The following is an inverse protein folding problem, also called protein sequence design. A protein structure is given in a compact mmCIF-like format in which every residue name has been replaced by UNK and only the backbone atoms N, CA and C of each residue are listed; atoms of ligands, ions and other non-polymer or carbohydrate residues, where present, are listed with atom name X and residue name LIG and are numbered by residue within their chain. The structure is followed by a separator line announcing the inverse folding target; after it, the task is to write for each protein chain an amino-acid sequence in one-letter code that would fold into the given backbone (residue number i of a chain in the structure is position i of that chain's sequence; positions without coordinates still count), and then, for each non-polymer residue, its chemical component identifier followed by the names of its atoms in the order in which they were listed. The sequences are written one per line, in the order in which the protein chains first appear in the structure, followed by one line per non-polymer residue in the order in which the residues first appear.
data_IF_259164785144
#
_entry.id   IF_259164785144
#
_cell.length_a   1.000
_cell.length_b   1.000
_cell.length_c   1.000
_cell.angle_alpha   90.00
_cell.angle_beta   90.00
_cell.angle_gamma   90.00
#
_symmetry.space_group_name_H-M   'P 1'
#
loop_
_entity.id
_entity.type
_entity.pdbx_description
1 polymer ?
#
# COMPACT_ATOMS: atom_id res chain seq x y z
N UNK A 1 -19.03 3.46 12.34
CA UNK A 1 -18.04 4.38 13.04
C UNK A 1 -19.07 4.64 14.33
N UNK A 2 -18.12 4.58 15.33
CA UNK A 2 -18.46 4.50 16.75
C UNK A 2 -17.57 5.87 17.53
N UNK A 3 -17.03 6.93 16.78
CA UNK A 3 -16.00 7.83 17.43
C UNK A 3 -16.92 8.86 16.87
N UNK A 4 -16.58 10.49 17.20
CA UNK A 4 -17.52 11.39 17.61
C UNK A 4 -17.27 12.48 16.48
N UNK A 5 -15.96 12.84 15.65
CA UNK A 5 -15.27 13.36 14.64
C UNK A 5 -16.34 13.14 13.93
N UNK A 6 -16.89 14.32 13.05
CA UNK A 6 -17.74 14.62 11.65
C UNK A 6 -16.61 13.66 10.53
N UNK A 7 -17.56 12.53 9.48
CA UNK A 7 -17.26 11.96 8.45
C UNK A 7 -17.67 12.22 7.57
N UNK A 8 -17.32 12.36 6.26
CA UNK A 8 -18.18 12.28 5.36
C UNK A 8 -18.43 10.79 5.15
N UNK A 9 -20.47 10.28 5.26
CA UNK A 9 -20.62 9.60 4.81
C UNK A 9 -20.21 8.69 3.07
N UNK A 10 -20.14 7.60 3.05
CA UNK A 10 -19.69 7.48 1.75
C UNK A 10 -20.27 7.65 0.94
N UNK A 11 -22.15 7.64 0.48
CA UNK A 11 -22.91 7.94 -0.71
C UNK A 11 -22.65 9.34 -0.72
N UNK A 12 -22.04 10.35 0.24
CA UNK A 12 -21.67 11.76 -0.51
C UNK A 12 -20.03 12.09 -0.54
N UNK A 13 -19.61 10.92 -0.17
CA UNK A 13 -18.23 11.26 -0.82
C UNK A 13 -18.04 10.64 -2.53
N UNK A 14 -18.82 10.20 -2.50
CA UNK A 14 -18.95 9.73 -4.19
C UNK A 14 -20.21 10.24 -4.94
N UNK A 15 -20.34 11.51 -4.16
CA UNK A 15 -21.14 12.64 -5.43
C UNK A 15 -20.64 13.54 -5.55
N UNK A 16 -20.98 13.91 -7.09
CA UNK A 16 -20.34 14.60 -8.03
C UNK A 16 -20.62 15.93 -7.29
N UNK A 17 -19.17 16.63 -7.27
CA UNK A 17 -19.48 17.92 -7.04
C UNK A 17 -20.81 18.94 -7.74
N UNK A 18 -20.91 18.52 -9.26
CA UNK A 18 -21.33 19.53 -10.16
C UNK A 18 -23.32 19.19 -10.02
N UNK A 19 -23.59 18.09 -9.18
CA UNK A 19 -24.86 17.65 -8.63
C UNK A 19 -25.50 18.31 -7.65
N UNK A 20 -24.52 19.04 -6.56
CA UNK A 20 -24.35 19.52 -5.38
C UNK A 20 -24.25 21.21 -5.81
N UNK A 21 -23.89 21.71 -6.72
CA UNK A 21 -23.30 23.43 -7.34
C UNK A 21 -22.85 23.76 -5.92
N UNK A 22 -21.87 25.08 -5.99
CA UNK A 22 -21.23 26.30 -5.07
C UNK A 22 -21.38 25.87 -4.15
N UNK A 23 -22.53 26.35 -4.00
CA UNK A 23 -23.46 26.21 -2.47
C UNK A 23 -23.38 24.70 -1.47
N UNK A 24 -23.66 23.92 -2.65
CA UNK A 24 -23.75 22.51 -1.95
C UNK A 24 -22.69 21.92 -1.30
N UNK A 25 -21.89 22.48 -2.12
CA UNK A 25 -20.21 22.13 -1.79
C UNK A 25 -19.38 22.34 -0.93
N UNK A 26 -19.80 24.03 -0.47
CA UNK A 26 -19.47 24.52 0.61
C UNK A 26 -20.23 23.79 1.88
N UNK A 27 -21.54 23.76 2.04
CA UNK A 27 -22.57 23.32 3.05
C UNK A 27 -21.93 21.98 3.51
N UNK A 28 -21.38 20.97 2.14
CA UNK A 28 -20.60 20.01 2.94
C UNK A 28 -19.60 19.81 3.18
N UNK A 29 -18.41 20.73 2.80
CA UNK A 29 -17.10 20.87 3.83
C UNK A 29 -17.51 21.73 4.81
N UNK A 30 -18.20 22.97 4.85
CA UNK A 30 -18.24 23.38 6.44
C UNK A 30 -18.35 22.89 7.27
N UNK A 31 -19.99 21.52 6.50
CA UNK A 31 -20.48 20.38 7.70
C UNK A 31 -19.33 19.79 8.06
N UNK A 32 -18.66 18.84 7.40
CA UNK A 32 -17.54 18.03 7.59
C UNK A 32 -15.94 18.57 8.78
N UNK A 33 -16.04 19.97 8.61
CA UNK A 33 -14.48 20.54 8.52
C UNK A 33 -14.96 21.44 9.56
N UNK A 34 -16.40 21.23 10.52
CA UNK A 34 -16.78 22.16 11.48
C UNK A 34 -16.66 23.70 11.65
N UNK A 35 -16.89 23.87 10.43
CA UNK A 35 -16.21 25.92 9.62
C UNK A 35 -17.73 26.20 9.35
N UNK A 36 -17.80 27.22 8.96
CA UNK A 36 -19.22 28.58 8.48
C UNK A 36 -18.66 29.38 7.42
N UNK A 37 -17.71 28.89 6.73
CA UNK A 37 -17.31 29.70 5.40
C UNK A 37 -18.69 30.28 4.66
N UNK A 38 -18.28 31.69 4.02
CA UNK A 38 -19.41 31.88 3.01
C UNK A 38 -19.28 32.18 1.60
N UNK A 39 -19.97 32.21 0.63
CA UNK A 39 -19.70 32.45 -0.84
C UNK A 39 -19.40 34.16 -1.20
N UNK A 40 -19.84 34.72 -0.53
CA UNK A 40 -18.88 36.08 0.16
C UNK A 40 -17.92 36.32 -0.34
N UNK A 41 -16.43 35.48 -0.16
CA UNK A 41 -15.67 35.47 -0.90
C UNK A 41 -15.21 34.73 -1.84
N UNK A 42 -14.95 35.52 -3.05
CA UNK A 42 -14.82 35.08 -4.43
C UNK A 42 -14.02 34.45 -5.01
N UNK A 43 -12.71 33.89 -4.18
CA UNK A 43 -12.17 33.01 -4.25
C UNK A 43 -12.47 31.50 -3.84
N UNK A 44 -12.85 31.76 -2.85
CA UNK A 44 -13.36 30.53 -2.48
C UNK A 44 -14.56 29.82 -3.06
N UNK A 45 -15.45 31.12 -3.96
CA UNK A 45 -16.37 30.03 -4.74
C UNK A 45 -15.51 29.88 -6.12
N UNK A 46 -14.68 30.33 -6.44
CA UNK A 46 -13.85 30.22 -7.84
C UNK A 46 -13.31 28.60 -7.40
N UNK A 47 -12.81 28.70 -6.38
CA UNK A 47 -11.86 27.13 -5.87
C UNK A 47 -12.66 25.97 -6.05
N UNK A 48 -14.45 26.24 -5.81
CA UNK A 48 -15.30 24.97 -6.01
C UNK A 48 -15.60 25.25 -7.02
N UNK A 49 -15.96 26.51 -7.43
CA UNK A 49 -16.14 26.20 -9.05
C UNK A 49 -14.93 25.37 -9.89
N UNK A 50 -13.76 25.39 -9.46
CA UNK A 50 -12.96 24.40 -10.10
C UNK A 50 -12.95 23.14 -9.76
N UNK A 51 -13.94 22.94 -8.43
CA UNK A 51 -13.85 21.61 -8.44
C UNK A 51 -14.93 20.50 -9.17
N UNK A 52 -16.28 21.62 -9.40
CA UNK A 52 -17.03 21.24 -9.85
C UNK A 52 -16.68 21.16 -11.61
N UNK A 53 -16.19 21.86 -12.25
CA UNK A 53 -14.96 22.31 -13.12
C UNK A 53 -13.92 21.05 -14.06
N UNK A 54 -13.90 20.75 -13.04
CA UNK A 54 -12.85 19.14 -13.28
C UNK A 54 -13.68 18.12 -12.49
N UNK A 55 -14.46 17.74 -12.58
CA UNK A 55 -15.53 16.75 -12.49
C UNK A 55 -15.51 15.94 -11.09
N UNK A 56 -14.68 16.73 -9.85
CA UNK A 56 -14.86 16.30 -8.96
C UNK A 56 -15.48 15.31 -8.10
N UNK A 57 -15.57 14.05 -7.17
CA UNK A 57 -16.28 13.84 -6.38
C UNK A 57 -16.01 14.91 -4.86
N UNK A 58 -17.04 14.63 -4.07
CA UNK A 58 -17.15 15.47 -2.54
C UNK A 58 -15.88 14.88 -2.02
N UNK A 59 -15.42 13.37 -1.96
CA UNK A 59 -14.19 13.13 -1.41
C UNK A 59 -13.02 13.36 -1.74
N UNK A 60 -13.11 13.78 -3.07
CA UNK A 60 -11.60 14.35 -3.97
C UNK A 60 -11.60 15.73 -3.50
N UNK A 61 -12.68 16.48 -3.51
CA UNK A 61 -12.63 17.62 -2.97
C UNK A 61 -12.45 18.13 -1.55
N UNK A 62 -12.98 17.09 -0.80
CA UNK A 62 -12.52 17.57 0.54
C UNK A 62 -11.22 17.13 0.66
N UNK A 63 -10.25 16.04 -0.33
CA UNK A 63 -9.02 15.11 0.07
C UNK A 63 -7.97 16.51 -0.24
N UNK A 64 -8.37 17.68 -1.71
CA UNK A 64 -7.53 18.48 -2.37
C UNK A 64 -7.61 19.36 -1.05
N UNK A 65 -8.96 19.79 -0.31
CA UNK A 65 -9.07 21.11 -0.24
C UNK A 65 -8.83 21.04 1.74
N UNK A 66 -8.76 19.86 2.41
CA UNK A 66 -8.65 20.35 3.83
C UNK A 66 -7.05 20.49 4.67
N UNK A 67 -6.05 20.13 3.76
CA UNK A 67 -4.83 20.69 3.70
C UNK A 67 -4.79 22.04 3.48
N UNK A 68 -5.40 22.85 3.44
CA UNK A 68 -5.81 24.41 3.23
C UNK A 68 -6.80 24.74 3.83
N UNK A 69 -7.86 24.44 3.83
CA UNK A 69 -9.09 25.15 4.67
C UNK A 69 -8.84 26.08 5.61
N UNK A 70 -8.57 25.43 6.72
CA UNK A 70 -8.34 26.66 7.56
C UNK A 70 -7.55 27.99 7.69
N UNK A 71 -7.37 28.75 6.30
CA UNK A 71 -6.06 29.62 6.17
C UNK A 71 -6.87 30.75 6.26
N UNK A 72 -6.62 32.10 6.78
CA UNK A 72 -6.68 33.14 6.99
C UNK A 72 -6.83 34.33 5.61
N UNK A 73 -6.16 33.21 4.58
CA UNK A 73 -5.68 34.38 3.54
C UNK A 73 -5.80 33.43 2.42
N UNK A 74 -6.95 33.35 1.36
CA UNK A 74 -7.40 32.63 0.33
C UNK A 74 -6.78 33.53 -0.94
N UNK A 75 -6.28 34.18 -0.90
CA UNK A 75 -5.71 34.93 -2.19
C UNK A 75 -4.47 33.76 -2.43
N UNK A 76 -3.76 32.94 -1.56
CA UNK A 76 -2.44 32.47 -2.00
C UNK A 76 -2.78 31.10 -2.11
N UNK A 77 -3.69 30.81 -1.90
CA UNK A 77 -4.13 28.94 -2.20
C UNK A 77 -4.50 28.50 -3.03
N UNK A 78 -4.22 29.15 -4.78
CA UNK A 78 -4.67 28.40 -5.67
C UNK A 78 -3.10 28.61 -6.15
N UNK A 79 -1.96 29.64 -5.64
CA UNK A 79 -0.73 29.79 -6.17
C UNK A 79 -0.08 28.35 -5.18
N UNK A 80 -0.81 28.45 -3.60
CA UNK A 80 -0.39 26.69 -2.82
C UNK A 80 -0.18 25.74 -3.80
N UNK A 81 -1.80 25.34 -4.21
CA UNK A 81 -2.46 24.15 -4.84
C UNK A 81 -1.49 23.81 -6.15
N UNK A 82 -1.46 24.77 -6.99
CA UNK A 82 -0.35 24.63 -8.08
C UNK A 82 0.99 24.40 -7.63
N UNK A 83 1.64 24.76 -7.04
CA UNK A 83 2.81 24.59 -6.38
C UNK A 83 3.22 23.78 -6.01
N UNK A 84 1.93 23.38 -5.20
CA UNK A 84 1.95 21.60 -4.91
C UNK A 84 2.24 20.12 -5.41
N UNK A 85 1.59 20.73 -6.67
CA UNK A 85 0.60 19.69 -7.68
C UNK A 85 1.92 19.92 -8.95
N UNK A 86 2.85 20.92 -9.01
CA UNK A 86 4.17 21.19 -9.99
C UNK A 86 5.71 20.21 -9.18
N UNK A 87 5.28 20.39 -7.52
CA UNK A 87 6.41 19.54 -6.78
C UNK A 87 6.26 18.08 -6.93
N UNK A 88 5.36 17.86 -6.75
CA UNK A 88 4.71 16.18 -6.83
C UNK A 88 5.04 15.63 -8.40
N UNK A 89 4.65 16.22 -9.02
CA UNK A 89 4.98 16.26 -10.92
C UNK A 89 6.39 16.33 -11.15
N UNK A 90 7.37 17.26 -10.60
CA UNK A 90 8.76 17.23 -10.38
C UNK A 90 9.44 15.88 -9.86
N UNK A 91 8.71 15.85 -9.02
CA UNK A 91 9.39 14.67 -7.47
C UNK A 91 9.32 12.95 -8.79
N UNK A 92 7.79 13.15 -9.00
CA UNK A 92 7.33 11.58 -9.88
C UNK A 92 8.68 11.65 -11.11
N UNK A 93 9.18 12.30 -12.30
CA UNK A 93 9.84 12.88 -13.24
C UNK A 93 11.04 13.01 -12.54
N UNK A 94 11.50 13.40 -11.44
CA UNK A 94 12.93 13.60 -11.02
C UNK A 94 13.27 11.39 -10.19
N UNK A 95 12.48 10.84 -9.95
CA UNK A 95 12.78 10.19 -9.03
C UNK A 95 12.84 8.86 -9.72
N UNK A 96 12.41 8.82 -11.29
CA UNK A 96 13.27 7.40 -12.13
C UNK A 96 14.87 8.64 -13.01
N UNK A 97 15.96 7.76 -12.38
CA UNK A 97 17.08 7.96 -13.54
C UNK A 97 17.85 7.03 -14.35
N UNK A 98 17.26 7.07 -15.26
CA UNK A 98 17.37 5.13 -16.37
C UNK A 98 16.54 4.58 -15.94
N UNK A 99 17.13 3.65 -15.81
CA UNK A 99 16.55 2.05 -14.87
C UNK A 99 16.19 2.18 -13.21
N UNK A 100 16.30 2.87 -12.98
CA UNK A 100 16.48 3.47 -11.69
C UNK A 100 15.65 4.08 -10.38
N UNK A 101 15.29 4.03 -9.67
CA UNK A 101 14.56 4.73 -8.64
C UNK A 101 15.18 5.57 -7.64
N UNK A 102 15.66 6.24 -7.68
CA UNK A 102 16.51 7.46 -6.76
C UNK A 102 16.00 8.72 -5.86
N UNK A 103 14.48 8.56 -6.21
CA UNK A 103 13.50 8.96 -4.99
C UNK A 103 12.27 8.17 -4.26
N UNK A 104 12.24 7.72 -3.01
CA UNK A 104 11.97 6.80 -2.94
C UNK A 104 10.68 7.39 -1.44
N UNK A 105 11.27 8.69 -1.02
CA UNK A 105 10.43 9.19 -0.03
C UNK A 105 8.59 9.06 -0.40
N UNK A 106 7.66 8.65 -0.21
CA UNK A 106 6.33 8.49 -0.31
C UNK A 106 5.78 9.38 1.16
N UNK A 107 4.89 10.23 0.67
CA UNK A 107 4.52 11.15 2.27
C UNK A 107 3.67 10.24 3.14
N UNK A 108 3.67 10.09 4.30
CA UNK A 108 3.08 9.21 5.46
C UNK A 108 1.59 9.01 4.81
N UNK A 109 1.14 7.31 4.97
CA UNK A 109 -0.20 6.67 4.65
C UNK A 109 -0.46 5.52 5.17
N UNK A 110 -1.05 5.42 6.50
CA UNK A 110 -1.13 4.04 7.23
C UNK A 110 -1.74 3.25 6.30
N UNK A 111 -0.69 2.41 5.81
CA UNK A 111 -1.09 1.25 4.58
C UNK A 111 -1.80 0.13 5.24
N UNK A 112 -2.45 -0.58 4.24
CA UNK A 112 -3.40 -1.66 4.32
C UNK A 112 -2.53 -3.02 3.56
N UNK A 113 -2.11 -3.90 4.41
CA UNK A 113 -1.66 -4.96 4.27
C UNK A 113 -2.78 -5.59 3.86
N UNK A 114 -2.56 -7.12 3.36
CA UNK A 114 -3.72 -8.05 3.57
C UNK A 114 -3.45 -9.16 2.34
N UNK A 115 -3.83 -10.92 3.24
CA UNK A 115 -3.95 -11.94 2.03
C UNK A 115 -4.57 -11.58 0.95
N UNK A 116 -4.22 -12.36 -0.36
CA UNK A 116 -4.60 -12.57 -1.35
C UNK A 116 -5.81 -13.46 -1.47
N UNK A 117 -6.94 -13.09 -2.13
CA UNK A 117 -7.63 -14.00 -2.61
C UNK A 117 -7.75 -14.93 -3.92
N UNK A 118 -8.26 -15.92 -4.05
CA UNK A 118 -8.46 -16.77 -4.99
C UNK A 118 -9.39 -16.12 -6.10
N UNK A 119 -9.35 -16.42 -6.91
CA UNK A 119 -10.28 -15.46 -8.45
C UNK A 119 -11.30 -16.08 -8.25
N UNK A 120 -12.27 -17.43 -7.50
CA UNK A 120 -13.40 -17.74 -7.37
C UNK A 120 -14.13 -16.66 -6.39
N UNK A 121 -13.05 -15.93 -5.23
CA UNK A 121 -13.27 -16.14 -4.01
C UNK A 121 -13.26 -14.15 -3.76
N UNK A 122 -13.07 -13.69 -4.78
CA UNK A 122 -13.21 -12.11 -5.62
C UNK A 122 -13.95 -11.70 -6.46
N UNK A 123 -14.44 -10.69 -6.33
CA UNK A 123 -15.18 -9.72 -7.48
C UNK A 123 -14.45 -8.93 -8.13
N UNK A 124 -14.80 -8.45 -8.84
CA UNK A 124 -13.94 -7.39 -9.97
C UNK A 124 -14.70 -6.02 -10.34
N UNK A 125 -14.66 -5.42 -9.02
CA UNK A 125 -15.33 -3.90 -8.91
C UNK A 125 -14.67 -2.89 -9.88
N UNK A 126 -15.63 -1.67 -10.23
CA UNK A 126 -15.10 -0.33 -11.11
C UNK A 126 -15.39 0.62 -9.85
N UNK A 127 -14.93 1.61 -9.45
CA UNK A 127 -15.06 2.43 -8.17
C UNK A 127 -14.70 4.05 -8.76
N UNK A 128 -15.64 4.49 -8.13
CA UNK A 128 -15.61 6.23 -8.14
C UNK A 128 -13.68 6.80 -7.92
N UNK A 129 -13.02 6.35 -6.66
CA UNK A 129 -11.83 6.03 -5.94
C UNK A 129 -10.78 6.26 -7.24
N UNK A 130 -10.53 5.32 -8.18
CA UNK A 130 -9.81 5.24 -9.19
C UNK A 130 -10.15 5.73 -10.68
N UNK A 131 -11.45 6.30 -10.26
CA UNK A 131 -12.12 7.25 -11.67
C UNK A 131 -12.35 6.64 -12.70
N UNK A 132 -12.86 5.52 -11.98
CA UNK A 132 -13.21 3.87 -12.88
C UNK A 132 -12.01 3.50 -14.04
N UNK A 133 -11.39 4.28 -13.84
CA UNK A 133 -10.17 3.44 -14.52
C UNK A 133 -9.71 1.77 -15.29
N UNK A 134 -9.36 1.50 -13.72
CA UNK A 134 -8.90 0.42 -13.48
C UNK A 134 -9.94 -0.99 -12.85
N UNK A 135 -10.39 -2.52 -12.76
CA UNK A 135 -10.77 -3.26 -11.82
C UNK A 135 -10.28 -3.01 -10.99
N UNK A 136 -11.06 -3.61 -9.77
CA UNK A 136 -10.51 -3.49 -8.05
C UNK A 136 -10.75 -4.75 -7.69
N UNK A 137 -9.82 -5.90 -7.40
CA UNK A 137 -9.77 -7.17 -6.76
C UNK A 137 -10.52 -6.92 -5.54
N UNK A 138 -12.20 -7.78 -5.25
CA UNK A 138 -12.74 -7.52 -3.65
C UNK A 138 -12.97 -8.45 -3.29
N UNK A 139 -12.28 -9.11 -2.40
CA UNK A 139 -13.79 -10.65 -1.78
C UNK A 139 -15.33 -10.77 -1.75
N UNK A 140 -15.67 -11.65 -2.54
CA UNK A 140 -17.06 -11.88 -3.02
C UNK A 140 -18.06 -10.92 -1.74
N UNK A 141 -17.69 -11.36 -0.24
CA UNK A 141 -18.02 -11.02 0.97
C UNK A 141 -17.70 -9.61 1.47
N UNK A 142 -17.02 -8.93 1.07
CA UNK A 142 -16.59 -7.46 1.73
C UNK A 142 -16.53 -6.09 0.59
N UNK A 143 -17.24 -5.62 1.79
CA UNK A 143 -17.36 -3.92 0.77
C UNK A 143 -16.35 -2.74 1.63
N UNK A 144 -15.84 -2.15 0.57
CA UNK A 144 -15.07 -1.22 0.78
C UNK A 144 -15.57 0.16 1.97
N UNK A 145 -16.77 0.41 2.22
CA UNK A 145 -17.26 0.92 3.06
C UNK A 145 -17.06 0.01 4.38
N UNK A 146 -17.36 -1.34 4.89
CA UNK A 146 -16.78 -2.06 6.04
C UNK A 146 -15.40 -1.71 6.25
N UNK A 147 -14.58 -2.03 5.53
CA UNK A 147 -12.80 -1.51 5.81
C UNK A 147 -12.52 -0.15 5.82
N UNK A 148 -13.34 0.56 5.52
CA UNK A 148 -13.29 2.51 5.48
C UNK A 148 -14.18 2.82 7.24
N UNK A 149 -15.47 1.77 7.40
CA UNK A 149 -15.65 1.82 9.09
C UNK A 149 -14.39 1.17 10.24
N UNK A 150 -13.82 0.27 9.88
CA UNK A 150 -12.66 -0.74 10.53
C UNK A 150 -11.17 1.09 10.51
N UNK A 151 -11.37 1.63 9.20
CA UNK A 151 -9.99 2.31 9.36
C UNK A 151 -10.51 3.83 10.45
N UNK A 152 -11.34 3.85 10.32
CA UNK A 152 -12.48 5.33 11.29
C UNK A 152 -12.35 4.86 12.03
N UNK A 153 -12.71 3.28 13.14
CA UNK A 153 -12.63 3.17 14.27
C UNK A 153 -11.27 2.97 14.83
N UNK A 154 -10.08 2.69 13.84
CA UNK A 154 -9.19 2.86 14.29
C UNK A 154 -8.13 4.20 14.56
N UNK A 155 -8.88 5.11 14.26
CA UNK A 155 -8.49 6.34 14.04
C UNK A 155 -7.85 6.89 13.17
N UNK A 156 -7.91 6.27 12.37
CA UNK A 156 -7.24 6.43 10.46
C UNK A 156 -8.20 7.73 10.04
N UNK A 157 -7.71 8.50 9.40
CA UNK A 157 -8.33 9.28 7.87
C UNK A 157 -8.14 8.98 6.59
N UNK A 158 -6.97 9.06 6.18
CA UNK A 158 -6.69 8.89 5.15
C UNK A 158 -5.43 7.41 4.86
N UNK A 159 -5.63 6.72 4.61
CA UNK A 159 -5.18 5.17 4.27
C UNK A 159 -4.60 4.98 3.01
N UNK A 160 -3.44 4.14 2.79
CA UNK A 160 -3.10 3.24 1.54
C UNK A 160 -3.76 2.19 1.50
N UNK A 161 -4.16 1.78 0.50
CA UNK A 161 -4.58 0.21 -0.69
C UNK A 161 -4.07 0.27 -1.72
N UNK A 162 -2.93 -1.02 -1.99
CA UNK A 162 -2.39 -1.42 -3.13
C UNK A 162 -3.51 -2.09 -4.00
N UNK A 163 -4.94 -2.54 -4.30
CA UNK A 163 -5.45 -2.76 -5.21
C UNK A 163 -6.54 -1.52 -5.48
N UNK A 164 -6.55 -0.29 -4.89
CA UNK A 164 -7.19 0.73 -4.91
C UNK A 164 -6.12 2.06 -5.87
N UNK A 165 -5.03 1.98 -5.31
CA UNK A 165 -3.59 3.07 -5.66
C UNK A 165 -2.33 2.57 -6.84
N UNK A 166 -2.90 0.98 -7.40
CA UNK A 166 -1.84 0.79 -8.05
C UNK A 166 -2.80 0.40 -9.27
N UNK A 167 -2.23 0.92 -10.43
CA UNK A 167 -3.17 0.46 -11.64
C UNK A 167 -3.33 -1.48 -11.94
N UNK A 168 -4.98 -1.68 -12.00
CA UNK A 168 -4.19 -3.31 -12.00
C UNK A 168 -4.16 -3.41 -13.74
N UNK A 169 -4.45 -5.22 -13.72
CA UNK A 169 -4.39 -5.39 -14.72
C UNK A 169 -5.81 -5.28 -15.61
N UNK A 170 -5.67 -4.47 -16.66
CA UNK A 170 -6.85 -4.05 -17.46
C UNK A 170 -7.78 -3.71 -17.19
N UNK A 171 -8.99 -2.89 -18.10
CA UNK A 171 -9.55 -1.69 -18.08
C UNK A 171 -9.47 -0.59 -19.04
N UNK A 172 -9.58 0.49 -18.43
CA UNK A 172 -9.32 1.67 -19.56
C UNK A 172 -7.48 2.05 -19.21
N UNK A 173 -6.67 2.38 -20.13
CA UNK A 173 -5.45 2.97 -20.10
C UNK A 173 -4.95 1.72 -19.67
N UNK A 174 -4.71 0.86 -19.80
CA UNK A 174 -3.75 -0.46 -20.41
C UNK A 174 -2.85 -0.28 -20.73
N UNK A 175 -2.54 0.47 -21.69
CA UNK A 175 -1.28 0.84 -22.20
C UNK A 175 -0.58 1.58 -21.42
N UNK A 176 -1.01 2.67 -20.46
CA UNK A 176 -0.04 3.23 -19.27
C UNK A 176 0.22 2.02 -18.09
N UNK A 177 -0.01 0.80 -18.05
CA UNK A 177 0.30 0.15 -16.65
C UNK A 177 2.07 0.25 -16.61
N UNK A 178 2.48 -0.91 -18.00
CA UNK A 178 3.34 -1.44 -17.99
C UNK A 178 4.92 -0.14 -18.18
N UNK A 179 4.01 0.67 -18.25
CA UNK A 179 5.41 2.08 -17.78
C UNK A 179 5.08 2.96 -16.11
N UNK A 180 3.48 2.96 -15.37
CA UNK A 180 3.38 3.15 -14.19
C UNK A 180 4.12 1.80 -13.53
N UNK A 181 4.20 1.11 -13.56
CA UNK A 181 5.02 -0.35 -12.95
C UNK A 181 5.99 -0.53 -12.45
N UNK A 182 6.62 0.28 -13.56
CA UNK A 182 8.68 0.55 -13.40
C UNK A 182 8.56 1.21 -12.77
N UNK A 183 7.89 1.86 -11.81
CA UNK A 183 8.13 3.28 -10.44
C UNK A 183 7.59 2.41 -9.47
N UNK A 184 6.09 2.46 -9.95
CA UNK A 184 4.81 2.06 -8.46
C UNK A 184 4.95 0.93 -7.68
N UNK A 185 5.22 -0.58 -8.43
CA UNK A 185 5.48 -1.84 -8.25
C UNK A 185 6.71 -2.00 -7.28
N UNK A 186 7.65 -1.21 -7.90
CA UNK A 186 8.86 -1.69 -6.90
C UNK A 186 9.42 -0.55 -5.84
N UNK A 187 8.57 0.64 -6.02
CA UNK A 187 8.56 1.87 -4.99
C UNK A 187 7.32 1.24 -3.76
N UNK A 188 6.94 0.37 -3.93
CA UNK A 188 5.56 -0.34 -2.66
C UNK A 188 6.07 0.00 -1.69
N UNK A 189 7.35 -0.88 -1.28
CA UNK A 189 7.84 -0.94 -0.01
C UNK A 189 8.16 0.08 0.79
N UNK A 190 7.99 1.49 0.32
CA UNK A 190 8.41 3.16 0.90
C UNK A 190 7.15 3.33 1.67
N UNK A 191 5.98 2.59 1.36
CA UNK A 191 4.80 3.09 1.45
C UNK A 191 4.70 2.16 3.22
N UNK A 192 5.19 1.17 3.38
CA UNK A 192 5.49 0.73 4.49
C UNK A 192 6.45 0.54 5.27
N UNK A 193 7.63 1.24 4.84
CA UNK A 193 8.88 1.29 5.55
C UNK A 193 8.62 2.62 6.69
N UNK A 194 8.92 1.90 8.33
CA UNK A 194 9.01 2.37 9.41
C UNK A 194 7.20 3.18 9.16
N UNK A 195 6.63 2.63 8.71
CA UNK A 195 4.71 2.91 8.71
C UNK A 195 4.28 2.24 9.83
N UNK A 196 2.97 2.72 10.48
CA UNK A 196 1.75 2.16 11.32
C UNK A 196 1.00 1.00 10.41
N UNK A 197 1.29 -0.45 10.12
CA UNK A 197 0.65 -1.01 8.97
C UNK A 197 -0.74 -1.35 9.59
N UNK A 198 -1.74 -1.90 8.70
CA UNK A 198 -3.40 -2.83 9.32
C UNK A 198 -2.77 -3.80 8.30
N UNK A 199 -3.29 -5.20 8.73
CA UNK A 199 -2.75 -6.22 8.46
C UNK A 199 -4.05 -6.99 8.40
N UNK A 200 -5.02 -7.47 7.00
CA UNK A 200 -5.94 -8.07 7.09
C UNK A 200 -5.50 -9.54 6.59
N UNK A 201 -5.26 -10.56 8.38
CA UNK A 201 -4.12 -11.76 7.72
C UNK A 201 -4.88 -12.74 7.10
N UNK A 202 -6.49 -12.54 6.84
CA UNK A 202 -7.41 -13.93 6.75
C UNK A 202 -8.10 -13.14 5.31
N UNK A 203 -7.62 -12.30 4.30
CA UNK A 203 -8.36 -11.80 3.43
C UNK A 203 -9.24 -10.26 3.68
N UNK A 204 -8.51 -9.11 2.88
CA UNK A 204 -8.82 -7.68 2.81
C UNK A 204 -10.42 -7.48 3.16
N UNK A 205 -10.59 -6.72 4.61
CA UNK A 205 -12.06 -6.54 4.96
C UNK A 205 -12.61 -8.15 5.48
N UNK A 206 -12.01 -8.91 5.77
CA UNK A 206 -12.60 -10.10 6.53
C UNK A 206 -12.39 -10.64 7.92
N UNK A 207 -13.32 -10.93 8.55
CA UNK A 207 -12.25 -11.57 9.76
C UNK A 207 -11.50 -12.29 9.97
N UNK A 208 -10.52 -11.92 11.37
CA UNK A 208 -9.62 -12.89 11.72
C UNK A 208 -9.69 -14.22 11.91
N UNK A 209 -9.57 -15.44 10.76
CA UNK A 209 -10.19 -16.51 11.54
C UNK A 209 -8.84 -17.60 11.08
N UNK A 210 -8.45 -18.62 11.43
CA UNK A 210 -7.66 -19.64 11.44
C UNK A 210 -8.27 -21.26 11.59
N UNK A 211 -8.01 -21.11 10.04
CA UNK A 211 -8.69 -23.16 10.12
C UNK A 211 -7.43 -23.79 9.59
N UNK A 212 -7.56 -25.13 9.53
CA UNK A 212 -6.89 -26.10 9.14
C UNK A 212 -6.15 -25.99 7.65
N UNK A 213 -5.43 -25.72 7.22
CA UNK A 213 -4.96 -25.46 5.91
C UNK A 213 -4.47 -23.81 5.66
N UNK A 214 -4.97 -22.90 6.43
CA UNK A 214 -4.97 -21.67 6.49
C UNK A 214 -2.74 -21.14 6.21
N UNK A 215 -2.47 -21.85 6.99
CA UNK A 215 -0.95 -21.58 7.18
C UNK A 215 -0.42 -22.42 6.25
N UNK A 216 -0.80 -22.97 5.50
CA UNK A 216 -0.10 -24.20 4.24
C UNK A 216 0.02 -22.79 3.08
N UNK A 217 -1.38 -22.41 3.27
CA UNK A 217 -2.04 -21.99 1.62
C UNK A 217 -1.16 -20.95 1.25
N UNK A 218 -1.07 -20.76 -0.09
CA UNK A 218 -0.33 -19.86 -1.11
C UNK A 218 -0.98 -18.34 -1.14
N UNK A 219 -2.80 -18.74 -0.44
CA UNK A 219 -3.05 -17.01 -0.38
C UNK A 219 -2.91 -16.57 0.89
N UNK A 220 -1.89 -17.50 1.63
CA UNK A 220 -1.55 -16.83 3.02
C UNK A 220 -0.88 -15.79 3.66
N UNK A 221 -1.12 -14.52 4.29
CA UNK A 221 -0.43 -13.23 4.48
C UNK A 221 0.84 -14.00 4.34
N UNK A 222 1.00 -14.76 5.25
CA UNK A 222 2.67 -15.31 5.91
C UNK A 222 3.57 -16.12 4.44
N UNK A 223 3.00 -15.89 3.73
CA UNK A 223 2.91 -16.94 2.44
C UNK A 223 3.44 -16.16 1.10
N UNK A 224 2.77 -14.75 1.39
CA UNK A 224 3.01 -14.08 -0.18
C UNK A 224 4.08 -13.81 -0.14
N UNK A 225 4.80 -13.36 -1.35
CA UNK A 225 6.26 -12.35 -1.27
C UNK A 225 6.15 -10.96 -1.39
N UNK A 226 5.04 -10.53 -1.72
CA UNK A 226 5.09 -8.94 -1.48
C UNK A 226 4.58 -8.54 0.17
N UNK A 227 3.88 -9.16 0.57
CA UNK A 227 3.33 -9.05 2.51
C UNK A 227 5.02 -9.12 3.04
N UNK A 228 6.37 -9.95 2.62
CA UNK A 228 7.55 -9.90 3.25
C UNK A 228 7.99 -8.02 3.50
N UNK A 229 7.73 -6.97 2.71
CA UNK A 229 7.99 -5.88 2.98
C UNK A 229 6.76 -4.68 3.18
N UNK A 230 5.67 -5.64 3.76
CA UNK A 230 4.48 -5.23 4.56
C UNK A 230 4.08 -4.87 5.15
N UNK A 231 5.63 -5.35 6.62
CA UNK A 231 4.89 -5.90 7.57
C UNK A 231 5.46 -4.28 8.68
N UNK A 232 5.90 -3.14 8.33
CA UNK A 232 5.88 -1.95 8.92
C UNK A 232 6.76 -2.54 10.45
N UNK A 233 6.80 -1.56 10.94
CA UNK A 233 7.81 -0.94 12.31
C UNK A 233 6.52 -1.66 13.35
N UNK A 234 5.83 -0.42 13.71
CA UNK A 234 4.34 -1.01 14.02
C UNK A 234 3.13 -1.79 13.70
N UNK A 235 2.01 -2.42 14.03
CA UNK A 235 1.05 -2.85 12.82
C UNK A 235 -0.29 -3.58 14.10
N UNK A 236 -1.34 -3.24 13.70
CA UNK A 236 -3.05 -3.55 13.77
C UNK A 236 -3.39 -4.79 13.02
N UNK A 237 -3.73 -5.65 13.54
CA UNK A 237 -4.20 -7.07 12.69
C UNK A 237 -6.01 -6.15 12.70
N UNK A 238 -6.36 -6.89 11.44
CA UNK A 238 -7.75 -5.71 11.43
C UNK A 238 -8.55 -7.60 10.50
N UNK A 239 -9.85 -7.35 11.18
CA UNK A 239 -10.91 -8.19 11.25
C UNK A 239 -10.52 -8.89 12.39
N UNK A 240 -10.16 -7.75 13.69
CA UNK A 240 -10.21 -9.01 14.50
C UNK A 240 -11.47 -8.77 15.59
N UNK A 241 -11.29 -10.07 16.40
CA UNK A 241 -13.20 -10.54 16.65
C UNK A 241 -12.10 -10.92 18.35
N UNK A 242 -13.28 -10.29 19.80
CA UNK A 242 -13.06 -11.23 21.03
C UNK A 242 -12.86 -12.61 21.07
N UNK A 243 -13.72 -13.36 20.15
CA UNK A 243 -13.78 -14.88 20.11
C UNK A 243 -12.27 -15.32 18.86
N UNK A 244 -11.41 -14.46 18.31
CA UNK A 244 -10.63 -14.94 17.73
C UNK A 244 -9.28 -15.14 17.85
N UNK A 245 -8.50 -15.47 17.31
CA UNK A 245 -6.87 -16.08 17.43
C UNK A 245 -6.55 -15.48 18.17
N UNK A 246 -6.57 -13.94 18.02
CA UNK A 246 -5.53 -13.03 18.73
C UNK A 246 -5.73 -13.08 20.74
N UNK A 247 -6.61 -13.35 21.14
CA UNK A 247 -7.70 -13.70 22.28
C UNK A 247 -7.19 -15.18 22.68
N UNK A 248 -6.37 -16.09 22.05
CA UNK A 248 -6.90 -17.54 22.99
C UNK A 248 -5.63 -17.62 23.55
N UNK A 249 -6.30 -18.57 24.40
CA UNK A 249 -5.62 -18.76 25.77
C UNK A 249 -4.34 -19.60 25.67
N UNK A 250 -3.36 -18.79 26.12
CA UNK A 250 -1.72 -19.26 26.36
C UNK A 250 -1.63 -19.99 27.59
N UNK A 251 -2.01 -20.93 27.99
CA UNK A 251 -1.51 -22.26 29.09
C UNK A 251 -0.68 -22.46 29.40
N UNK A 252 0.86 -21.92 30.58
CA UNK A 252 1.91 -22.63 31.25
C UNK A 252 2.78 -22.71 29.52
N UNK A 253 2.52 -21.51 28.35
CA UNK A 253 3.31 -20.89 27.63
C UNK A 253 3.25 -22.03 26.36
N UNK A 254 1.52 -22.87 26.78
CA UNK A 254 0.79 -23.41 25.46
C UNK A 254 -0.20 -22.89 24.88
N UNK A 255 -0.67 -23.06 23.39
CA UNK A 255 -2.22 -22.58 23.32
C UNK A 255 -2.75 -24.26 22.96
N UNK A 256 -3.88 -23.48 22.73
CA UNK A 256 -4.80 -25.21 22.62
C UNK A 256 -4.70 -26.21 21.63
N UNK A 257 -4.34 -25.64 20.74
CA UNK A 257 -3.48 -26.08 19.43
C UNK A 257 -2.63 -26.16 18.97
N UNK A 258 -1.60 -26.76 18.13
CA UNK A 258 -0.24 -26.86 17.31
C UNK A 258 -0.83 -25.55 16.10
N UNK A 259 -1.92 -25.31 15.65
CA UNK A 259 -2.24 -24.43 14.92
C UNK A 259 -2.09 -23.11 15.14
N UNK A 260 -3.19 -22.47 16.50
CA UNK A 260 -2.50 -21.84 16.73
C UNK A 260 -1.50 -21.37 17.08
N UNK A 261 -0.36 -22.24 18.33
CA UNK A 261 1.07 -22.14 18.29
C UNK A 261 2.48 -22.04 17.28
N UNK A 262 1.34 -22.45 15.82
CA UNK A 262 2.07 -22.11 14.09
C UNK A 262 2.21 -20.85 13.94
N UNK A 263 0.36 -20.37 14.52
CA UNK A 263 0.41 -18.57 13.95
C UNK A 263 0.69 -17.68 14.95
N UNK A 264 0.65 -17.89 16.22
CA UNK A 264 1.17 -17.11 17.26
C UNK A 264 3.01 -17.14 16.87
N UNK A 265 3.53 -17.78 16.77
CA UNK A 265 4.63 -18.04 16.17
C UNK A 265 5.15 -17.60 14.38
N UNK A 266 4.48 -17.55 13.66
CA UNK A 266 4.61 -16.35 12.79
C UNK A 266 4.24 -15.32 12.04
N UNK A 267 3.55 -14.75 13.57
CA UNK A 267 3.25 -13.25 13.96
C UNK A 267 4.06 -13.04 14.48
N UNK A 268 5.16 -13.76 15.96
CA UNK A 268 5.90 -13.07 16.17
C UNK A 268 7.36 -12.95 15.45
N UNK A 269 7.71 -14.19 14.48
CA UNK A 269 8.52 -13.82 13.58
C UNK A 269 8.71 -12.34 12.70
N UNK A 270 8.05 -12.21 12.41
CA UNK A 270 7.46 -10.84 11.73
C UNK A 270 7.88 -9.68 12.42
N UNK A 271 8.17 -9.49 13.78
CA UNK A 271 8.52 -8.55 14.50
C UNK A 271 9.95 -8.59 14.62
N UNK A 272 10.71 -9.71 14.45
CA UNK A 272 12.27 -9.42 14.55
C UNK A 272 12.66 -9.58 12.85
N UNK A 273 12.33 -9.61 12.64
CA UNK A 273 13.04 -8.77 10.79
C UNK A 273 13.67 -7.85 10.33
N UNK A 274 14.78 -7.63 10.81
CA UNK A 274 15.31 -6.38 10.71
C UNK A 274 16.17 -6.28 9.91
N UNK A 275 16.80 -5.91 8.64
CA UNK A 275 17.84 -5.75 7.64
C UNK A 275 18.68 -6.63 7.68
N UNK A 276 18.94 -7.79 8.27
CA UNK A 276 20.11 -9.22 7.93
C UNK A 276 19.46 -9.55 6.55
N UNK A 277 20.23 -9.89 5.34
CA UNK A 277 20.12 -10.22 4.15
C UNK A 277 20.29 -11.57 4.13
N UNK A 278 20.80 -12.63 4.97
CA UNK A 278 20.62 -13.95 5.42
C UNK A 278 18.83 -14.15 5.70
N UNK A 279 18.45 -13.77 6.69
CA UNK A 279 17.41 -14.02 7.27
C UNK A 279 16.00 -13.31 6.48
N UNK A 280 16.49 -12.46 5.08
CA UNK A 280 15.26 -11.75 4.48
C UNK A 280 15.58 -12.63 3.01
N UNK A 281 16.25 -13.46 3.03
CA UNK A 281 16.57 -14.78 1.76
C UNK A 281 15.64 -15.67 2.61
N UNK A 282 16.20 -16.54 3.29
CA UNK A 282 15.81 -17.32 3.76
C UNK A 282 13.77 -17.53 4.13
N UNK A 283 13.28 -16.46 4.69
CA UNK A 283 12.03 -15.91 4.65
C UNK A 283 11.68 -16.13 3.36
N UNK A 284 12.20 -15.40 2.02
CA UNK A 284 11.58 -15.10 0.63
C UNK A 284 11.86 -16.54 -0.15
N UNK A 285 12.34 -17.61 0.49
CA UNK A 285 12.31 -19.10 -0.13
C UNK A 285 11.02 -19.62 0.44
N UNK A 286 10.58 -19.37 1.26
CA UNK A 286 9.30 -19.91 1.40
C UNK A 286 7.95 -18.93 0.71
N UNK A 287 8.22 -17.87 0.54
CA UNK A 287 7.07 -17.04 -0.20
C UNK A 287 6.79 -17.52 -1.86
N UNK A 288 5.40 -17.48 -2.13
CA UNK A 288 4.92 -17.48 -3.56
C UNK A 288 4.45 -15.93 -4.20
N UNK A 289 4.69 -16.10 -5.10
CA UNK A 289 4.35 -14.58 -6.26
C UNK A 289 3.36 -15.14 -7.16
N UNK A 290 3.20 -14.45 -8.05
CA UNK A 290 2.32 -14.61 -9.48
C UNK A 290 3.22 -14.07 -10.31
N UNK A 291 4.22 -13.47 -10.41
CA UNK A 291 5.27 -13.48 -11.52
C UNK A 291 6.21 -13.46 -10.38
N UNK A 292 6.85 -14.58 -10.84
CA UNK A 292 8.41 -15.42 -10.25
C UNK A 292 9.33 -13.91 -10.29
N UNK A 293 9.35 -12.70 -10.92
CA UNK A 293 10.42 -11.32 -10.86
C UNK A 293 9.67 -10.22 -9.50
N UNK A 294 8.24 -10.57 -8.95
CA UNK A 294 7.90 -10.13 -7.84
C UNK A 294 8.91 -10.76 -6.38
N UNK A 295 9.25 -11.63 -6.38
CA UNK A 295 10.26 -12.11 -5.19
C UNK A 295 11.60 -11.52 -5.01
N UNK A 296 12.02 -10.29 -6.12
CA UNK A 296 13.22 -10.17 -6.12
C UNK A 296 12.58 -8.27 -5.95
N UNK A 297 11.72 -7.90 -7.10
CA UNK A 297 10.64 -6.61 -6.47
C UNK A 297 10.98 -6.53 -4.69
N UNK A 298 10.29 -7.62 -4.19
CA UNK A 298 9.72 -7.41 -2.82
C UNK A 298 11.29 -7.15 -1.82
N UNK A 299 12.38 -7.57 -2.23
CA UNK A 299 13.62 -7.72 -1.41
C UNK A 299 13.93 -6.68 -1.16
N UNK A 300 13.92 -5.24 -2.96
CA UNK A 300 14.30 -4.44 -3.12
C UNK A 300 14.81 -3.20 -1.92
N UNK A 301 13.57 -3.04 -0.70
CA UNK A 301 13.71 -2.43 0.44
C UNK A 301 14.49 -3.34 1.31
N UNK A 302 14.18 -4.18 2.15
CA UNK A 302 14.55 -5.34 3.06
C UNK A 302 15.88 -5.41 2.80
N UNK A 303 16.84 -5.50 1.44
CA UNK A 303 17.99 -5.53 0.95
C UNK A 303 18.74 -3.93 1.31
N UNK A 304 18.31 -3.16 1.77
CA UNK A 304 18.95 -1.86 1.93
C UNK A 304 19.49 -1.51 0.73
N UNK A 305 18.71 -0.85 -0.42
CA UNK A 305 18.90 -0.50 -1.85
C UNK A 305 19.60 0.98 -2.02
N UNK A 306 20.64 1.69 -2.36
CA UNK A 306 20.62 2.71 -2.46
C UNK A 306 19.87 3.18 -4.00
N UNK A 307 19.20 2.65 -4.69
CA UNK A 307 18.41 2.66 -6.20
C UNK A 307 17.53 1.68 -6.06
N UNK A 308 16.77 1.80 -6.52
CA UNK A 308 15.90 0.50 -7.01
C UNK A 308 15.98 0.17 -8.07
N UNK A 309 16.31 -1.08 -8.63
CA UNK A 309 15.84 -1.00 -10.48
C UNK A 309 14.39 -0.61 -10.89
N UNK A 310 13.91 -0.57 -11.79
CA UNK A 310 13.29 -0.34 -12.44
C UNK A 310 12.29 -2.20 -12.54
N UNK A 311 10.62 -2.10 -12.58
CA UNK A 311 10.55 -2.87 -12.45
C UNK A 311 10.03 -3.56 -14.10
N UNK A 312 10.27 -4.69 -14.40
CA UNK A 312 9.67 -5.38 -16.11
C UNK A 312 9.24 -6.54 -15.73
N UNK A 313 7.56 -7.06 -15.93
CA UNK A 313 7.40 -7.83 -15.74
C UNK A 313 7.48 -9.17 -16.78
N UNK A 314 8.12 -9.10 -17.98
CA UNK A 314 9.41 -9.75 -18.95
C UNK A 314 10.41 -10.22 -18.45
N UNK A 315 11.37 -9.42 -17.25
CA UNK A 315 13.17 -9.69 -17.03
C UNK A 315 13.06 -11.18 -16.67
N UNK A 316 14.06 -11.92 -16.64
CA UNK A 316 14.59 -13.40 -16.07
C UNK A 316 15.16 -12.74 -14.69
N UNK A 317 14.86 -13.95 -13.77
CA UNK A 317 15.29 -13.90 -12.46
C UNK A 317 16.26 -13.57 -12.44
N UNK A 318 17.27 -14.31 -13.31
CA UNK A 318 18.97 -13.71 -13.38
C UNK A 318 19.19 -12.00 -13.30
N UNK A 319 18.52 -11.23 -14.43
CA UNK A 319 18.70 -9.83 -14.94
C UNK A 319 17.87 -8.77 -13.56
N UNK A 320 16.77 -8.82 -13.16
CA UNK A 320 16.45 -8.60 -12.10
C UNK A 320 17.18 -8.98 -10.81
N UNK A 321 17.67 -9.94 -10.46
CA UNK A 321 18.58 -9.86 -8.84
C UNK A 321 20.10 -9.44 -9.34
N UNK A 322 20.40 -9.51 -10.93
CA UNK A 322 21.05 -8.87 -11.38
C UNK A 322 21.28 -7.43 -11.62
N UNK A 323 20.28 -6.72 -11.12
CA UNK A 323 19.72 -5.15 -10.97
C UNK A 323 19.87 -4.93 -10.12
N UNK A 324 19.54 -5.93 -8.75
CA UNK A 324 19.47 -5.16 -7.19
C UNK A 324 20.38 -5.53 -6.67
N UNK A 325 21.93 -7.09 -6.85
CA UNK A 325 22.56 -6.43 -5.87
C UNK A 325 23.77 -5.68 -6.79
N UNK A 326 23.00 -4.76 -8.06
CA UNK A 326 24.30 -4.02 -8.62
C UNK A 326 23.65 -2.31 -7.39
N UNK A 327 22.35 -2.11 -7.39
CA UNK A 327 21.99 -0.96 -6.39
C UNK A 327 22.12 -1.43 -5.36
N UNK A 328 21.96 -2.55 -4.20
CA UNK A 328 22.10 -2.30 -3.04
C UNK A 328 23.40 -1.47 -1.89
N UNK A 329 23.24 -1.11 -1.00
CA UNK A 329 24.07 -0.21 -0.44
C UNK A 329 24.68 -1.34 0.04
N UNK A 330 26.36 -0.93 0.79
CA UNK A 330 28.03 -1.37 0.37
C UNK A 330 27.65 -1.92 1.64
N UNK A 331 27.17 -2.30 2.90
CA UNK A 331 26.90 -3.14 4.12
C UNK A 331 26.25 -4.62 3.73
N UNK A 332 25.01 -4.61 3.13
CA UNK A 332 23.89 -6.02 2.59
C UNK A 332 24.35 -6.19 1.60
N UNK A 333 25.42 -5.89 0.48
CA UNK A 333 25.84 -6.15 -0.54
C UNK A 333 27.54 -7.30 0.17
N UNK A 334 27.97 -7.05 1.12
CA UNK A 334 28.91 -7.40 1.88
C UNK A 334 28.51 -8.77 2.32
N UNK A 335 27.49 -8.36 3.33
CA UNK A 335 26.66 -9.90 4.12
C UNK A 335 26.75 -10.85 2.83
N UNK A 336 26.01 -10.54 1.64
CA UNK A 336 25.84 -11.46 0.47
C UNK A 336 27.44 -12.13 0.28
N UNK A 337 28.03 -11.19 0.04
CA UNK A 337 29.19 -11.97 -0.65
C UNK A 337 29.52 -12.75 0.58
N UNK A 338 29.38 -12.72 2.03
CA UNK A 338 30.06 -13.78 3.35
C UNK A 338 29.28 -14.91 3.19
N UNK A 339 28.09 -14.98 2.87
CA UNK A 339 26.71 -15.83 3.04
C UNK A 339 27.18 -16.68 1.58
N UNK A 340 27.46 -16.55 0.77
CA UNK A 340 27.79 -17.61 -0.51
C UNK A 340 29.21 -17.71 -0.66
N UNK A 341 29.54 -18.99 -0.21
CA UNK A 341 31.16 -18.82 -0.35
C UNK A 341 31.95 -19.60 -1.55
N UNK A 342 30.84 -19.90 -2.99
CA UNK A 342 30.94 -20.87 -3.58
C UNK A 342 30.71 -19.43 -4.65
N UNK A 343 31.73 -19.44 -6.21
CA UNK A 343 31.99 -18.49 -6.92
C UNK A 343 30.26 -18.34 -7.66
N UNK A 344 30.15 -17.59 -8.14
CA UNK A 344 28.86 -17.13 -8.86
C UNK A 344 29.14 -17.63 -10.05
N UNK A 345 27.68 -18.08 -10.61
CA UNK A 345 27.80 -19.26 -11.56
C UNK A 345 27.18 -18.27 -12.79
N UNK A 346 26.13 -16.90 -12.75
CA UNK A 346 25.59 -15.81 -13.36
C UNK A 346 25.99 -14.55 -13.60
N UNK A 347 27.70 -14.90 -13.77
CA UNK A 347 28.62 -13.68 -14.29
C UNK A 347 29.56 -13.43 -13.67
N UNK A 348 29.65 -12.30 -12.63
CA UNK A 348 30.73 -11.62 -11.98
C UNK A 348 30.89 -12.88 -10.83
N UNK A 349 31.76 -13.35 -10.91
CA UNK A 349 32.23 -14.64 -9.82
C UNK A 349 32.31 -14.07 -8.26
N UNK A 350 32.22 -13.05 -7.59
CA UNK A 350 31.68 -12.66 -6.14
C UNK A 350 30.35 -12.70 -6.10
N UNK A 351 29.54 -12.32 -7.07
CA UNK A 351 28.16 -12.73 -6.62
C UNK A 351 27.31 -13.83 -7.01
N UNK A 352 26.64 -14.42 -6.15
CA UNK A 352 25.72 -15.63 -6.32
C UNK A 352 24.82 -15.12 -7.54
N UNK A 353 24.06 -16.11 -8.15
CA UNK A 353 23.11 -16.12 -8.72
C UNK A 353 21.77 -16.37 -7.90
N UNK A 354 20.83 -15.64 -8.54
CA UNK A 354 19.33 -15.82 -7.62
C UNK A 354 18.95 -17.63 -7.49
N UNK A 355 19.54 -18.64 -8.42
CA UNK A 355 19.72 -19.81 -7.93
C UNK A 355 20.62 -20.35 -6.97
N UNK A 356 21.54 -19.26 -6.89
CA UNK A 356 22.52 -20.29 -5.89
C UNK A 356 21.91 -19.32 -4.07
N UNK A 357 21.28 -18.61 -4.03
CA UNK A 357 20.15 -17.70 -2.95
C UNK A 357 19.16 -18.32 -2.71
N UNK A 358 18.39 -19.16 -3.33
CA UNK A 358 17.28 -19.56 -3.37
C UNK A 358 16.68 -21.57 -2.74
#
# INVERSE_FOLDING_TARGET
YTGRIPVIPSHLADTSCATLGVQGLLDQLNTTLGTSYSLDNPLLSSLLEDCITNDYDVGMAHGRLRGIWYTDNWSTIRDALCRREEKDRERRQKAISGNRIVDTDLPPRRPISHAWMDERDRAVVLTPINGYEWPVPIPNDVHLNLIRIEMLNLGLEYAWLDVLCLRQVGGRREDLRAEEWKLDVPTIGAVYYNENVVCYLSGLGRPLTLKKGDLESEQCWFRRAWTLQEVGEDRVIAGDTPDGPLYAECKDGKYETELLTRFHRQLQSTHEMWFEVSEALEKMRHRVSTNPVDRIAGLSFILGSESIPAYYESASLGEAWTALVNSMATPPRGELFFLCPEPGNAGKKWRPSWDQVM
#
